data_IF_061914868837
#
_entry.id   IF_061914868837
#
_cell.length_a   1.000
_cell.length_b   1.000
_cell.length_c   1.000
_cell.angle_alpha   90.00
_cell.angle_beta   90.00
_cell.angle_gamma   90.00
#
_symmetry.space_group_name_H-M   'P 1'
#
loop_
_entity.id
_entity.type
_entity.pdbx_description
1 polymer ?
#
# COMPACT_ATOMS: atom_id res chain seq x y z
N UNK A 1 31.84 -9.80 -47.91
CA UNK A 1 31.25 -10.17 -46.66
C UNK A 1 30.65 -10.87 -46.79
N UNK A 2 31.11 -12.20 -46.98
CA UNK A 2 29.71 -13.60 -46.81
C UNK A 2 28.64 -13.74 -46.18
N UNK A 3 27.44 -13.72 -47.17
CA UNK A 3 26.16 -14.12 -46.39
C UNK A 3 26.29 -15.64 -45.75
N UNK A 4 27.10 -16.33 -45.56
CA UNK A 4 27.23 -17.70 -44.55
C UNK A 4 27.81 -17.04 -43.56
N UNK A 5 28.23 -15.89 -42.69
CA UNK A 5 28.70 -15.88 -42.04
C UNK A 5 27.77 -15.30 -40.53
N UNK A 6 26.53 -14.70 -41.57
CA UNK A 6 25.19 -14.35 -40.75
C UNK A 6 24.55 -15.22 -40.61
N UNK A 7 24.40 -16.52 -41.92
CA UNK A 7 23.41 -17.67 -41.19
C UNK A 7 23.68 -18.29 -39.81
N UNK A 8 25.36 -18.60 -40.04
CA UNK A 8 25.32 -19.22 -38.64
C UNK A 8 25.56 -18.54 -37.44
N UNK A 9 25.96 -17.65 -37.24
CA UNK A 9 25.57 -16.41 -35.87
C UNK A 9 23.96 -16.52 -35.26
N UNK A 10 23.33 -16.54 -37.09
CA UNK A 10 21.38 -16.32 -36.93
C UNK A 10 20.93 -17.81 -35.79
N UNK A 11 22.03 -19.00 -36.46
CA UNK A 11 21.49 -20.01 -35.80
C UNK A 11 21.88 -20.59 -34.58
N UNK A 12 23.34 -19.57 -33.92
CA UNK A 12 23.76 -20.04 -32.78
C UNK A 12 23.46 -19.69 -31.56
N UNK A 13 22.45 -18.52 -31.96
CA UNK A 13 21.50 -17.40 -31.32
C UNK A 13 20.01 -17.55 -30.63
N UNK A 14 19.40 -18.81 -31.63
CA UNK A 14 17.87 -19.36 -31.15
C UNK A 14 17.96 -20.22 -30.84
N UNK A 15 18.56 -21.14 -30.36
CA UNK A 15 18.38 -22.50 -29.44
C UNK A 15 19.67 -22.78 -28.84
N UNK A 16 19.91 -22.38 -27.50
CA UNK A 16 18.62 -23.29 -26.05
C UNK A 16 19.45 -22.25 -25.13
N UNK A 17 18.60 -21.71 -24.78
CA UNK A 17 18.57 -21.31 -23.10
C UNK A 17 17.18 -22.24 -22.54
N UNK A 18 17.53 -23.60 -23.14
CA UNK A 18 16.24 -24.84 -22.99
C UNK A 18 16.45 -25.46 -21.76
N UNK A 19 17.73 -25.54 -21.13
CA UNK A 19 18.25 -26.61 -20.12
C UNK A 19 18.84 -26.05 -19.12
N UNK A 20 18.11 -25.68 -18.51
CA UNK A 20 18.02 -25.50 -16.82
C UNK A 20 17.51 -26.59 -16.12
N UNK A 21 17.38 -27.57 -16.44
CA UNK A 21 16.63 -28.62 -15.45
C UNK A 21 17.31 -29.49 -14.00
N UNK A 22 17.04 -28.11 -13.32
CA UNK A 22 17.27 -28.32 -11.90
C UNK A 22 16.29 -29.38 -11.39
N UNK A 23 16.12 -30.35 -11.10
CA UNK A 23 15.24 -31.36 -10.32
C UNK A 23 15.29 -30.60 -9.15
N UNK A 24 13.91 -30.31 -8.77
CA UNK A 24 13.96 -29.94 -7.11
C UNK A 24 13.15 -30.75 -6.07
N UNK A 25 12.92 -31.08 -5.23
CA UNK A 25 12.13 -31.44 -4.45
C UNK A 25 11.72 -30.58 -3.15
N UNK A 26 10.93 -30.49 -3.14
CA UNK A 26 10.00 -29.50 -2.16
C UNK A 26 9.17 -29.97 -1.25
N UNK A 27 9.36 -30.03 0.32
CA UNK A 27 9.07 -30.30 1.33
C UNK A 27 7.93 -29.27 2.11
N UNK A 28 6.71 -29.18 2.18
CA UNK A 28 6.24 -28.05 2.74
C UNK A 28 5.38 -28.56 3.89
N UNK A 29 5.94 -27.92 4.79
CA UNK A 29 4.69 -27.94 6.25
C UNK A 29 4.11 -26.98 6.59
N UNK A 30 2.67 -27.03 6.93
CA UNK A 30 1.69 -25.89 7.28
C UNK A 30 0.96 -26.42 8.43
N UNK A 31 0.66 -25.31 9.34
CA UNK A 31 -0.20 -25.52 10.47
C UNK A 31 -1.18 -24.44 10.14
N UNK A 32 -2.24 -25.29 9.81
CA UNK A 32 -3.76 -24.29 10.26
C UNK A 32 -4.26 -24.36 11.25
N UNK A 33 -4.83 -22.77 11.76
CA UNK A 33 -5.29 -22.64 12.91
C UNK A 33 -6.46 -22.27 12.97
N UNK A 34 -7.78 -22.35 13.61
CA UNK A 34 -8.77 -21.99 13.20
C UNK A 34 -9.96 -22.28 14.87
N UNK A 35 -10.87 -21.73 14.68
CA UNK A 35 -11.82 -22.02 16.13
C UNK A 35 -11.37 -20.74 17.05
N UNK A 36 -11.91 -20.17 18.43
CA UNK A 36 -11.50 -19.57 19.76
C UNK A 36 -10.22 -19.93 19.69
N UNK A 37 -9.44 -18.85 20.26
CA UNK A 37 -7.78 -19.43 20.61
C UNK A 37 -7.01 -20.29 20.18
N UNK A 38 -7.57 -20.76 18.63
CA UNK A 38 -6.92 -21.83 17.90
C UNK A 38 -6.96 -23.32 18.40
N UNK A 39 -7.92 -22.92 19.20
CA UNK A 39 -7.95 -24.89 19.75
C UNK A 39 -8.18 -25.90 18.25
N UNK A 40 -8.40 -25.36 17.10
CA UNK A 40 -8.88 -26.56 16.44
C UNK A 40 -7.83 -26.51 15.30
N UNK A 41 -6.27 -27.36 15.29
CA UNK A 41 -5.53 -27.28 14.77
C UNK A 41 -5.04 -28.29 13.85
N UNK A 42 -4.88 -28.07 12.30
CA UNK A 42 -4.42 -28.81 11.07
C UNK A 42 -3.49 -29.15 11.14
N UNK A 43 -2.67 -29.83 10.87
CA UNK A 43 -1.41 -29.68 10.20
C UNK A 43 -0.80 -30.99 9.26
N UNK A 44 -0.27 -30.03 7.96
CA UNK A 44 -0.31 -30.68 6.67
C UNK A 44 1.18 -30.70 6.03
N UNK A 45 1.72 -31.91 6.08
CA UNK A 45 3.10 -31.93 5.08
C UNK A 45 3.02 -32.49 3.94
N UNK A 46 3.46 -31.08 2.82
CA UNK A 46 3.67 -31.83 1.46
C UNK A 46 4.54 -32.14 0.86
N UNK A 47 4.97 -33.29 -0.04
CA UNK A 47 6.16 -33.23 -0.74
C UNK A 47 5.73 -33.12 -2.19
N UNK A 48 6.39 -32.17 -3.03
CA UNK A 48 6.84 -32.11 -4.47
C UNK A 48 7.88 -32.14 -4.69
N UNK A 49 7.90 -32.79 -6.13
CA UNK A 49 9.16 -33.00 -7.58
C UNK A 49 8.80 -32.06 -8.80
N UNK A 50 9.50 -31.63 -8.67
CA UNK A 50 9.76 -30.25 -9.64
C UNK A 50 7.77 -29.58 -9.72
N UNK A 51 7.71 -28.92 -9.01
CA UNK A 51 6.15 -28.79 -8.74
C UNK A 51 5.24 -29.57 -8.76
N UNK A 52 4.91 -30.99 -9.24
CA UNK A 52 4.37 -31.86 -9.26
C UNK A 52 4.20 -32.45 -7.52
N UNK A 53 2.91 -32.34 -7.22
CA UNK A 53 2.57 -32.95 -5.57
C UNK A 53 2.76 -34.42 -5.91
N UNK A 54 3.52 -34.90 -4.69
CA UNK A 54 3.87 -36.30 -5.11
C UNK A 54 3.17 -36.98 -3.64
N UNK A 55 3.20 -36.65 -2.72
CA UNK A 55 2.53 -37.05 -1.53
C UNK A 55 1.88 -36.49 -0.28
N UNK A 56 0.86 -36.16 0.51
CA UNK A 56 0.56 -35.64 1.47
C UNK A 56 0.17 -36.22 2.67
N UNK A 57 0.43 -35.74 3.98
CA UNK A 57 0.24 -36.35 5.34
C UNK A 57 -0.58 -34.98 5.88
N UNK A 58 -1.79 -35.38 6.71
CA UNK A 58 -2.68 -34.62 7.17
C UNK A 58 -2.74 -35.07 8.75
N UNK A 59 -2.55 -34.44 9.36
CA UNK A 59 -2.80 -34.42 10.86
C UNK A 59 -4.57 -34.96 11.38
N UNK A 60 -5.52 -34.02 10.76
CA UNK A 60 -7.14 -35.11 10.88
C UNK A 60 -7.31 -36.10 10.45
N UNK A 61 -6.60 -36.61 8.90
CA UNK A 61 -6.76 -38.04 8.78
C UNK A 61 -5.81 -38.85 8.99
N UNK A 62 -4.76 -38.45 9.69
CA UNK A 62 -3.47 -39.06 10.64
C UNK A 62 -2.89 -40.18 9.82
N UNK A 63 -2.88 -40.11 8.24
CA UNK A 63 -1.92 -40.83 7.27
C UNK A 63 -1.67 -40.02 6.13
N UNK A 64 -0.96 -40.19 5.35
CA UNK A 64 -0.18 -39.90 3.84
C UNK A 64 -1.09 -40.44 2.95
N UNK A 65 -1.48 -39.64 1.85
CA UNK A 65 -2.01 -40.12 0.40
C UNK A 65 -1.14 -39.39 -0.33
N UNK A 66 -0.28 -40.82 -1.48
CA UNK A 66 -0.06 -40.38 -2.67
C UNK A 66 -0.66 -39.94 -3.74
N UNK A 67 -0.06 -39.03 -4.83
CA UNK A 67 -0.98 -38.58 -6.32
C UNK A 67 -0.14 -38.83 -7.57
N UNK A 68 0.91 -39.70 -7.32
CA UNK A 68 1.91 -40.44 -8.22
C UNK A 68 1.72 -41.96 -8.10
N UNK A 69 1.39 -42.84 -9.12
CA UNK A 69 2.13 -44.06 -9.53
C UNK A 69 3.19 -44.45 -8.54
N UNK A 70 4.46 -43.95 -8.13
CA UNK A 70 5.50 -44.15 -6.95
C UNK A 70 5.01 -43.50 -5.81
N UNK A 71 4.38 -42.34 -5.33
CA UNK A 71 4.08 -41.72 -4.14
C UNK A 71 2.66 -42.75 -3.56
N UNK A 72 2.03 -43.20 -4.40
CA UNK A 72 1.14 -44.23 -4.03
C UNK A 72 1.28 -45.18 -3.20
N UNK A 73 2.78 -46.07 -3.80
CA UNK A 73 3.51 -46.93 -3.11
C UNK A 73 4.00 -46.74 -2.04
N UNK A 74 5.08 -45.38 -2.15
CA UNK A 74 5.16 -44.49 -0.90
C UNK A 74 4.65 -44.25 0.27
N UNK A 75 3.58 -43.57 0.19
CA UNK A 75 2.27 -43.52 0.88
C UNK A 75 1.98 -45.03 1.93
N UNK A 76 2.06 -46.12 1.27
CA UNK A 76 1.39 -47.42 2.14
C UNK A 76 2.52 -47.31 3.26
N UNK A 77 3.95 -47.33 2.67
CA UNK A 77 5.05 -47.63 3.50
C UNK A 77 5.38 -46.69 4.78
N UNK A 78 5.24 -45.06 4.40
CA UNK A 78 5.26 -44.45 5.57
C UNK A 78 3.71 -44.79 6.49
N UNK A 79 2.51 -44.88 6.08
CA UNK A 79 1.08 -45.41 6.98
C UNK A 79 1.62 -46.28 7.77
N UNK A 80 2.56 -47.23 7.89
CA UNK A 80 2.59 -48.84 8.74
C UNK A 80 3.63 -48.38 9.66
N UNK A 81 4.26 -46.64 9.10
CA UNK A 81 6.08 -47.15 9.71
C UNK A 81 5.59 -46.45 11.30
N UNK A 82 6.04 -47.00 12.58
CA UNK A 82 5.64 -46.43 13.75
C UNK A 82 6.45 -45.14 14.23
N UNK A 83 7.61 -45.18 13.28
CA UNK A 83 8.56 -44.21 13.90
C UNK A 83 8.10 -42.75 12.99
N UNK A 84 7.33 -42.86 11.48
CA UNK A 84 6.70 -42.05 10.90
C UNK A 84 5.91 -40.96 11.76
N UNK A 85 5.02 -41.90 12.54
CA UNK A 85 3.80 -41.73 13.06
C UNK A 85 4.75 -40.88 14.55
N UNK A 86 4.84 -40.95 15.36
CA UNK A 86 6.02 -40.24 16.19
C UNK A 86 6.90 -39.18 15.55
N UNK A 87 7.24 -39.04 14.84
CA UNK A 87 7.92 -37.90 13.93
C UNK A 87 6.71 -36.94 13.75
N UNK A 88 5.68 -37.45 13.18
CA UNK A 88 4.55 -36.69 12.76
C UNK A 88 4.03 -35.88 13.94
N UNK A 89 3.77 -35.91 15.17
CA UNK A 89 3.56 -35.75 16.12
C UNK A 89 4.43 -34.35 16.60
N UNK A 90 5.82 -35.23 17.08
CA UNK A 90 6.51 -33.94 17.20
C UNK A 90 6.77 -32.99 16.32
N UNK A 91 7.32 -33.02 15.05
CA UNK A 91 7.06 -32.19 13.71
C UNK A 91 5.61 -31.19 14.17
N UNK A 92 4.51 -31.89 14.55
CA UNK A 92 3.23 -30.53 14.42
C UNK A 92 3.52 -30.14 15.98
N UNK A 93 4.16 -30.82 16.88
CA UNK A 93 4.22 -29.78 18.36
C UNK A 93 4.66 -29.09 18.34
N UNK A 94 6.19 -28.87 17.55
CA UNK A 94 7.17 -27.81 17.88
C UNK A 94 6.49 -26.86 16.62
N UNK A 95 6.18 -26.73 15.32
CA UNK A 95 5.16 -26.12 14.30
C UNK A 95 4.51 -25.77 14.91
N UNK A 96 3.43 -26.23 15.59
CA UNK A 96 2.17 -25.52 15.34
C UNK A 96 1.97 -25.38 16.67
N UNK A 97 1.97 -26.25 17.84
CA UNK A 97 1.86 -25.99 19.39
C UNK A 97 2.43 -25.50 20.13
N UNK A 98 3.95 -25.11 20.01
CA UNK A 98 4.54 -24.16 20.55
C UNK A 98 4.71 -22.70 20.04
N UNK A 99 4.33 -22.47 18.35
CA UNK A 99 4.25 -21.37 18.27
C UNK A 99 2.68 -20.66 18.26
N UNK A 100 1.56 -21.37 18.86
CA UNK A 100 0.43 -20.63 18.89
C UNK A 100 0.56 -19.04 19.53
N UNK A 101 1.54 -19.34 20.63
CA UNK A 101 1.32 -17.30 20.73
C UNK A 101 2.23 -16.61 20.10
N UNK A 102 3.35 -16.82 19.69
CA UNK A 102 3.71 -16.15 18.14
C UNK A 102 2.74 -16.10 16.86
N UNK A 103 1.82 -17.25 16.86
CA UNK A 103 0.62 -16.62 15.36
C UNK A 103 -0.28 -16.13 16.08
N UNK A 104 -0.62 -15.79 17.06
CA UNK A 104 -1.84 -14.98 18.06
C UNK A 104 -0.74 -14.07 17.74
N UNK A 105 0.44 -13.27 18.31
CA UNK A 105 0.52 -12.05 18.24
C UNK A 105 0.72 -11.49 16.85
N UNK A 106 1.16 -12.15 15.56
CA UNK A 106 1.24 -11.88 14.62
C UNK A 106 0.16 -12.07 13.72
N UNK A 107 -1.17 -12.63 14.38
CA UNK A 107 -2.46 -12.41 13.81
C UNK A 107 -2.98 -11.13 14.11
N UNK A 108 -2.70 -10.41 15.37
CA UNK A 108 -3.14 -9.64 15.97
C UNK A 108 -2.62 -7.88 15.20
N UNK A 109 -1.69 -8.41 15.25
CA UNK A 109 -0.91 -7.12 14.51
C UNK A 109 -1.87 -6.61 13.02
N UNK A 110 -1.93 -5.23 13.53
CA UNK A 110 -2.67 -4.28 12.28
C UNK A 110 -2.42 -2.86 12.15
N UNK A 111 -2.36 -2.56 10.95
CA UNK A 111 -2.44 -0.93 10.75
C UNK A 111 -2.59 -0.51 9.83
N UNK A 112 -3.37 0.55 9.88
CA UNK A 112 -4.33 1.48 9.27
C UNK A 112 -3.50 1.85 8.17
N UNK A 113 -3.85 1.79 6.77
CA UNK A 113 -3.62 2.40 5.75
C UNK A 113 -3.58 4.08 5.64
N UNK A 114 -1.91 4.17 4.95
CA UNK A 114 -1.59 5.17 4.38
C UNK A 114 -2.53 5.86 3.45
N UNK A 115 -3.36 6.52 3.05
CA UNK A 115 -4.15 7.00 1.67
C UNK A 115 -3.25 8.21 1.29
N UNK A 116 -3.24 8.12 0.06
CA UNK A 116 -3.02 9.11 -0.60
C UNK A 116 -3.97 9.40 -1.96
N UNK A 117 -4.39 10.53 -2.74
CA UNK A 117 -4.79 10.52 -3.92
C UNK A 117 -4.16 11.25 -4.95
N UNK A 118 -3.87 11.14 -5.94
CA UNK A 118 -3.19 12.03 -6.62
C UNK A 118 -3.69 11.92 -8.16
N UNK A 119 -3.72 13.21 -8.97
CA UNK A 119 -3.54 12.92 -10.46
C UNK A 119 -2.45 12.31 -11.36
N UNK A 120 -2.49 11.50 -12.18
CA UNK A 120 -1.57 10.70 -12.87
C UNK A 120 -1.57 11.22 -14.51
N UNK A 121 -0.01 11.80 -15.38
CA UNK A 121 -0.54 11.80 -16.42
C UNK A 121 -0.02 10.89 -17.35
N UNK A 122 -1.00 10.65 -18.52
CA UNK A 122 -0.48 8.93 -18.85
C UNK A 122 0.44 9.49 -19.91
N UNK A 123 1.17 8.57 -20.04
CA UNK A 123 2.88 9.04 -21.22
C UNK A 123 2.10 9.80 -22.53
N UNK A 124 1.56 9.76 -23.12
CA UNK A 124 0.43 9.72 -24.62
C UNK A 124 0.11 10.93 -24.88
N UNK A 125 -0.17 11.70 -23.56
CA UNK A 125 -1.27 13.23 -23.79
C UNK A 125 -2.53 13.59 -24.24
N UNK A 126 -3.07 11.84 -24.98
CA UNK A 126 -4.39 11.59 -25.51
C UNK A 126 -5.27 11.09 -24.74
N UNK A 127 -4.98 10.28 -23.58
CA UNK A 127 -5.68 9.52 -23.15
C UNK A 127 -6.71 10.96 -21.77
N UNK A 128 -7.85 10.44 -21.52
CA UNK A 128 -8.54 10.76 -20.23
C UNK A 128 -7.64 10.81 -18.80
N UNK A 129 -7.86 11.57 -18.15
CA UNK A 129 -7.34 11.82 -17.16
C UNK A 129 -7.30 11.21 -16.30
N UNK A 130 -6.05 10.90 -14.76
CA UNK A 130 -6.68 9.26 -14.63
C UNK A 130 -6.05 10.17 -12.66
N UNK A 131 -7.03 9.83 -12.04
CA UNK A 131 -6.84 9.51 -10.69
C UNK A 131 -5.97 8.15 -10.20
N UNK A 132 -5.52 8.62 -9.10
CA UNK A 132 -5.12 7.23 -8.35
C UNK A 132 -5.14 7.66 -7.00
N UNK A 133 -6.06 6.32 -5.92
CA UNK A 133 -6.07 6.39 -4.45
C UNK A 133 -5.29 5.53 -3.97
N UNK A 134 -4.15 5.42 -3.62
CA UNK A 134 -3.16 4.66 -3.23
C UNK A 134 -3.41 4.10 -1.85
N UNK A 135 -3.60 3.05 -0.84
CA UNK A 135 -3.25 2.73 0.13
C UNK A 135 -1.90 2.34 0.29
N UNK A 136 -1.38 2.41 1.62
CA UNK A 136 0.16 1.79 1.68
C UNK A 136 0.11 1.67 3.53
N UNK A 137 1.48 0.77 3.46
CA UNK A 137 1.57 0.59 5.30
C UNK A 137 0.16 -0.48 6.07
N UNK A 138 -0.29 -1.07 5.56
CA UNK A 138 -1.42 -1.24 5.94
C UNK A 138 -1.36 -3.11 6.05
N UNK A 139 -1.64 -3.69 6.99
CA UNK A 139 -2.10 -4.93 7.04
C UNK A 139 -3.38 -5.48 8.08
N UNK A 140 -3.93 -6.25 7.73
CA UNK A 140 -3.69 -7.75 6.99
C UNK A 140 -3.95 -7.16 5.22
N UNK A 141 -4.09 -8.27 4.77
CA UNK A 141 -4.25 -7.78 3.47
C UNK A 141 -5.80 -7.65 2.67
N UNK A 142 -6.50 -7.54 3.36
CA UNK A 142 -7.73 -7.44 3.12
C UNK A 142 -8.39 -5.92 3.00
N UNK A 143 -8.43 -5.05 1.58
CA UNK A 143 -8.65 -4.16 1.62
C UNK A 143 -9.85 -4.13 0.84
N UNK A 144 -10.29 -2.99 0.49
CA UNK A 144 -11.25 -2.39 -0.82
C UNK A 144 -11.43 -1.12 -0.38
N UNK A 145 -11.26 -0.64 -2.26
CA UNK A 145 -11.32 0.77 -1.98
C UNK A 145 -12.35 1.04 -3.31
N UNK A 146 -13.12 1.73 -3.21
CA UNK A 146 -14.48 2.24 -4.07
C UNK A 146 -14.97 3.65 -4.38
N UNK A 147 -14.29 4.08 -5.88
CA UNK A 147 -14.99 5.61 -6.29
C UNK A 147 -16.21 5.44 -6.31
N UNK A 148 -16.15 7.13 -5.70
CA UNK A 148 -17.37 8.06 -5.62
C UNK A 148 -17.36 9.13 -6.55
N UNK A 149 -18.23 9.39 -7.60
CA UNK A 149 -18.48 10.73 -8.07
C UNK A 149 -19.94 11.28 -7.70
N UNK A 150 -19.69 12.29 -6.93
CA UNK A 150 -20.94 12.94 -6.59
C UNK A 150 -22.06 12.37 -5.68
N UNK A 151 -21.01 11.69 -4.65
CA UNK A 151 -21.67 10.40 -3.64
C UNK A 151 -22.39 9.23 -4.27
N UNK A 152 -22.20 9.02 -5.43
CA UNK A 152 -22.73 7.76 -6.28
C UNK A 152 -21.62 6.97 -6.42
N UNK A 153 -21.32 5.62 -6.52
CA UNK A 153 -20.35 4.53 -6.49
C UNK A 153 -20.47 4.45 -8.05
N UNK A 154 -19.02 4.40 -8.51
CA UNK A 154 -18.17 4.24 -9.77
C UNK A 154 -17.82 3.17 -10.12
N UNK A 155 -17.72 2.32 -11.29
CA UNK A 155 -16.63 1.59 -11.46
C UNK A 155 -16.57 1.53 -13.21
N UNK A 156 -17.17 2.20 -14.01
CA UNK A 156 -17.19 2.67 -15.22
C UNK A 156 -15.20 3.25 -14.84
N UNK A 157 -14.53 2.99 -15.81
CA UNK A 157 -13.40 3.29 -15.84
C UNK A 157 -12.30 3.22 -14.68
N UNK A 158 -13.00 2.17 -13.45
CA UNK A 158 -11.66 1.60 -12.83
C UNK A 158 -10.94 0.81 -13.00
N UNK A 159 -9.68 0.92 -12.79
CA UNK A 159 -8.94 -0.26 -12.61
C UNK A 159 -8.26 -0.59 -11.18
N UNK A 160 -7.52 -2.06 -10.68
CA UNK A 160 -6.59 -1.65 -9.66
C UNK A 160 -5.66 -2.78 -10.20
N UNK A 161 -4.61 -2.27 -8.94
CA UNK A 161 -3.66 -3.61 -9.06
C UNK A 161 -3.57 -4.75 -8.26
N UNK A 162 -2.77 -5.99 -8.29
CA UNK A 162 -3.06 -6.49 -7.07
C UNK A 162 -2.65 -6.15 -5.56
N UNK A 163 -2.60 -6.83 -4.66
CA UNK A 163 -2.16 -6.75 -3.66
C UNK A 163 -0.93 -6.74 -3.44
N UNK A 164 -0.17 -5.91 -3.32
CA UNK A 164 1.53 -5.89 -3.05
C UNK A 164 2.12 -5.89 -1.99
N UNK A 165 2.94 -6.83 -1.85
CA UNK A 165 3.80 -7.04 -0.26
C UNK A 165 5.00 -5.78 -0.54
N UNK A 166 5.21 -4.92 0.30
CA UNK A 166 6.27 -3.88 0.67
C UNK A 166 7.50 -5.26 1.13
N UNK A 167 7.25 -5.80 1.83
CA UNK A 167 8.82 -6.81 1.93
C UNK A 167 8.92 -6.65 3.53
N UNK A 168 8.17 -5.89 4.19
CA UNK A 168 8.20 -5.63 5.82
C UNK A 168 7.13 -5.80 6.51
N UNK A 169 6.29 -7.43 6.21
CA UNK A 169 4.71 -7.33 6.17
C UNK A 169 3.54 -6.45 6.15
N UNK A 170 4.15 -5.34 5.43
CA UNK A 170 2.95 -4.40 4.72
C UNK A 170 2.63 -4.64 3.75
N UNK A 171 1.59 -4.29 3.35
CA UNK A 171 0.82 -3.99 1.98
C UNK A 171 0.90 -2.94 1.18
N UNK A 172 0.66 -2.80 0.00
CA UNK A 172 -0.13 -1.14 -0.73
C UNK A 172 -0.60 -2.04 -1.89
N UNK A 173 -1.81 -1.33 -1.88
CA UNK A 173 -2.85 -1.59 -3.51
C UNK A 173 -3.16 -0.38 -3.61
N UNK A 174 -3.18 0.09 -5.16
CA UNK A 174 -3.61 0.78 -6.00
C UNK A 174 -5.02 0.92 -6.49
N UNK A 175 -6.18 1.63 -6.67
CA UNK A 175 -6.86 1.97 -7.41
C UNK A 175 -7.22 3.19 -8.52
N UNK A 176 -7.13 2.90 -9.69
CA UNK A 176 -7.33 3.94 -10.78
C UNK A 176 -8.62 4.55 -11.57
N UNK A 177 -8.96 5.68 -11.24
CA UNK A 177 -10.04 5.96 -12.26
C UNK A 177 -9.75 6.64 -13.63
N UNK A 178 -10.17 6.40 -14.73
CA UNK A 178 -10.02 7.24 -16.00
C UNK A 178 -11.51 8.36 -15.55
N UNK A 179 -11.09 9.39 -15.81
CA UNK A 179 -12.14 10.37 -15.53
C UNK A 179 -11.68 11.67 -16.62
N UNK A 180 -13.02 12.35 -17.01
CA UNK A 180 -12.60 13.82 -17.54
C UNK A 180 -12.79 14.62 -16.56
N UNK A 181 -12.23 15.60 -16.68
CA UNK A 181 -12.17 17.04 -15.61
C UNK A 181 -13.59 17.37 -15.67
N UNK A 182 -14.72 17.73 -15.05
CA UNK A 182 -16.01 18.14 -15.10
C UNK A 182 -15.95 19.24 -14.24
N UNK A 183 -16.35 20.70 -14.10
CA UNK A 183 -15.98 21.84 -13.12
C UNK A 183 -17.45 21.17 -12.26
N UNK A 184 -17.07 21.19 -11.26
CA UNK A 184 -17.95 21.53 -9.61
C UNK A 184 -18.27 20.06 -9.37
N UNK A 185 -17.61 18.74 -9.91
CA UNK A 185 -17.94 17.57 -9.60
C UNK A 185 -16.92 16.96 -8.39
N UNK A 186 -17.59 16.15 -7.32
CA UNK A 186 -16.75 16.00 -6.49
C UNK A 186 -16.40 14.34 -6.74
N UNK A 187 -15.18 14.11 -6.58
CA UNK A 187 -14.72 13.04 -6.84
C UNK A 187 -14.38 12.54 -5.46
N UNK A 188 -14.32 11.34 -4.82
CA UNK A 188 -13.55 10.79 -3.55
C UNK A 188 -13.69 9.17 -3.76
N UNK A 189 -12.38 8.52 -3.54
CA UNK A 189 -12.73 7.39 -2.70
C UNK A 189 -12.52 6.94 -1.71
N UNK A 190 -13.60 5.83 -1.35
CA UNK A 190 -13.94 5.43 -0.18
C UNK A 190 -13.13 4.09 0.34
N UNK A 191 -12.54 4.12 1.34
CA UNK A 191 -11.68 2.74 1.92
C UNK A 191 -12.15 2.14 2.74
N UNK A 192 -12.30 0.73 2.86
CA UNK A 192 -12.69 -0.08 3.99
C UNK A 192 -11.30 -1.34 4.43
N UNK A 193 -11.33 -1.32 5.46
CA UNK A 193 -10.00 -1.94 6.07
C UNK A 193 -10.32 -2.34 7.21
N UNK A 194 -10.04 -3.16 7.72
CA UNK A 194 -10.65 -3.91 9.69
C UNK A 194 -9.97 -3.25 10.70
N UNK A 195 -8.83 -2.19 9.82
CA UNK A 195 -8.84 -1.38 11.17
C UNK A 195 -10.14 0.03 11.50
N UNK A 196 -10.22 0.24 10.42
CA UNK A 196 -10.87 1.43 10.30
C UNK A 196 -13.08 0.88 10.71
N UNK A 197 -13.46 1.88 11.79
CA UNK A 197 -14.71 1.35 12.08
C UNK A 197 -15.77 1.93 11.12
N UNK A 198 -15.32 2.80 10.26
CA UNK A 198 -16.48 3.44 9.25
C UNK A 198 -15.27 3.32 8.42
N UNK A 199 -16.13 3.64 6.63
CA UNK A 199 -15.31 3.38 5.67
C UNK A 199 -14.60 5.27 5.63
N UNK A 200 -13.93 5.06 5.41
CA UNK A 200 -12.56 6.50 5.46
C UNK A 200 -12.35 7.25 3.48
N UNK A 201 -13.29 8.15 3.59
CA UNK A 201 -13.76 9.14 2.06
C UNK A 201 -12.49 9.62 2.21
N UNK A 202 -11.49 9.60 1.13
CA UNK A 202 -10.77 10.64 0.84
C UNK A 202 -11.05 11.62 -0.31
N UNK A 203 -11.58 12.87 -0.22
CA UNK A 203 -11.67 13.83 -1.63
C UNK A 203 -10.64 14.29 -2.15
N UNK A 204 -10.80 13.84 -3.58
CA UNK A 204 -9.79 14.54 -4.66
C UNK A 204 -9.62 16.04 -4.73
N UNK A 205 -9.24 17.01 -4.53
CA UNK A 205 -9.21 18.49 -4.88
C UNK A 205 -7.87 18.71 -5.22
N UNK A 206 -8.01 19.93 -6.51
CA UNK A 206 -6.30 20.26 -6.75
C UNK A 206 -6.12 21.46 -6.08
N UNK A 207 -7.02 21.95 -4.71
CA UNK A 207 -6.75 22.45 -4.09
C UNK A 207 -5.49 22.74 -2.31
N UNK A 208 -6.16 20.86 -2.42
CA UNK A 208 -5.61 20.25 -1.06
C UNK A 208 -3.99 20.01 -0.57
N UNK A 209 -2.98 20.91 -1.66
CA UNK A 209 -1.79 20.33 -1.54
C UNK A 209 -1.44 22.04 -0.60
N UNK A 210 -1.95 23.29 -0.14
CA UNK A 210 -1.94 24.12 0.20
C UNK A 210 -2.63 23.59 1.73
N UNK A 211 -3.04 23.05 2.37
CA UNK A 211 -3.58 22.44 3.52
C UNK A 211 -2.64 21.36 4.18
N UNK A 212 -2.34 20.87 3.85
CA UNK A 212 -1.37 19.35 3.83
C UNK A 212 -0.03 20.10 4.40
N UNK A 213 0.69 21.10 3.70
CA UNK A 213 1.47 22.27 4.74
C UNK A 213 0.95 22.82 5.61
N UNK A 214 -0.17 23.10 6.11
CA UNK A 214 -0.45 23.74 7.25
C UNK A 214 -1.19 23.01 8.09
N UNK A 215 -1.30 21.60 8.58
CA UNK A 215 -1.54 20.40 9.21
C UNK A 215 -0.15 19.75 9.78
N UNK A 216 0.74 20.55 9.92
CA UNK A 216 1.70 19.77 10.75
C UNK A 216 1.85 20.69 12.38
N UNK A 217 1.18 22.09 11.92
CA UNK A 217 1.36 22.61 13.52
C UNK A 217 0.14 23.03 14.42
N UNK A 218 -1.14 22.49 14.37
CA UNK A 218 -2.08 23.28 14.94
C UNK A 218 -3.03 22.57 15.54
N UNK A 219 -2.96 21.04 15.72
CA UNK A 219 -4.22 19.91 16.07
C UNK A 219 -3.61 19.96 17.91
N UNK A 220 -2.54 20.01 18.12
CA UNK A 220 -1.64 19.51 19.54
C UNK A 220 -1.87 20.42 20.75
N UNK A 221 -2.25 21.65 20.21
CA UNK A 221 -1.55 22.86 21.85
C UNK A 221 -3.04 23.99 21.49
N UNK A 222 -3.84 23.20 21.46
CA UNK A 222 -5.25 24.40 22.33
C UNK A 222 -5.35 24.75 24.08
N UNK A 223 -4.02 25.13 24.05
CA UNK A 223 -4.42 26.19 25.19
C UNK A 223 -3.79 27.54 25.91
N UNK A 224 -4.22 28.44 24.46
CA UNK A 224 -3.47 29.62 24.53
C UNK A 224 -4.46 30.65 23.80
N UNK A 225 -5.50 30.79 24.80
CA UNK A 225 -6.65 31.85 24.97
C UNK A 225 -6.42 31.59 26.22
N UNK A 226 -5.70 32.69 27.00
CA UNK A 226 -5.46 33.80 27.36
C UNK A 226 -4.19 34.96 27.82
N UNK A 227 -3.03 35.16 26.58
CA UNK A 227 -2.09 35.50 27.21
C UNK A 227 -1.57 36.50 25.78
N UNK A 228 -2.21 36.39 24.90
CA UNK A 228 -1.84 38.04 23.72
C UNK A 228 -2.81 38.79 23.40
N UNK A 229 -3.72 39.03 24.42
CA UNK A 229 -4.62 40.53 24.64
C UNK A 229 -4.10 41.05 25.64
N UNK A 230 -2.91 42.02 26.06
CA UNK A 230 -2.99 42.89 26.87
C UNK A 230 -5.00 43.78 27.14
N UNK A 231 -5.48 44.11 28.25
CA UNK A 231 -6.36 44.56 28.27
C UNK A 231 -6.37 46.37 28.10
N UNK A 232 -6.66 46.30 26.84
CA UNK A 232 -6.75 47.87 26.25
C UNK A 232 -8.02 48.47 26.83
N UNK A 233 -7.47 49.19 28.21
CA UNK A 233 -8.47 49.65 28.93
C UNK A 233 -7.96 51.26 28.71
N UNK A 234 -8.89 51.35 27.50
CA UNK A 234 -9.35 52.94 27.30
C UNK A 234 -10.51 52.92 26.55
N UNK A 235 -10.93 53.48 27.13
CA UNK A 235 -12.41 53.67 26.76
C UNK A 235 -12.75 55.15 26.19
N UNK A 236 -11.35 55.42 25.59
CA UNK A 236 -11.47 57.04 25.33
C UNK A 236 -11.47 57.63 23.68
N UNK A 237 -11.72 56.12 22.82
CA UNK A 237 -11.80 56.15 21.62
C UNK A 237 -13.53 55.65 20.84
N UNK A 238 -13.92 56.14 19.77
CA UNK A 238 -15.36 55.90 19.56
C UNK A 238 -15.24 54.74 18.83
N UNK A 239 -16.25 53.94 18.86
CA UNK A 239 -16.03 52.50 17.80
C UNK A 239 -15.89 52.33 16.73
N UNK A 240 -16.39 53.48 15.76
CA UNK A 240 -15.71 54.12 14.64
C UNK A 240 -14.24 53.86 14.42
N UNK A 241 -13.47 54.56 15.09
CA UNK A 241 -12.01 54.47 15.39
C UNK A 241 -11.58 53.45 15.64
N UNK A 242 -12.11 52.20 16.56
CA UNK A 242 -11.59 51.34 16.73
C UNK A 242 -11.57 50.15 15.80
N UNK A 243 -12.63 49.89 14.79
CA UNK A 243 -12.54 49.41 13.73
C UNK A 243 -12.07 49.62 12.32
N UNK A 244 -11.57 51.30 12.39
CA UNK A 244 -10.58 51.18 10.75
C UNK A 244 -9.64 50.70 11.66
N UNK A 245 -8.78 51.05 13.05
CA UNK A 245 -7.61 50.38 13.70
C UNK A 245 -7.80 48.70 13.33
N UNK A 246 -8.54 48.05 13.51
CA UNK A 246 -8.23 46.50 13.64
C UNK A 246 -8.49 46.34 12.53
N UNK A 247 -8.94 46.65 10.94
CA UNK A 247 -9.19 46.87 9.44
C UNK A 247 -7.87 47.33 8.94
N UNK A 248 -7.05 48.32 9.01
CA UNK A 248 -5.71 48.70 8.53
C UNK A 248 -4.84 47.63 9.17
N UNK A 249 -4.71 47.39 10.54
CA UNK A 249 -4.09 46.24 10.95
C UNK A 249 -4.05 44.95 10.53
N UNK A 250 -5.19 44.14 10.28
CA UNK A 250 -5.33 43.18 9.14
C UNK A 250 -5.05 43.59 7.67
N UNK A 251 -5.12 44.63 7.54
CA UNK A 251 -4.68 44.93 5.93
C UNK A 251 -3.08 44.60 5.85
N UNK A 252 -2.58 45.32 6.82
CA UNK A 252 -1.18 45.36 6.85
C UNK A 252 -0.62 44.24 6.74
N UNK A 253 -1.14 43.01 7.90
CA UNK A 253 -0.61 42.01 7.91
C UNK A 253 -1.19 41.41 6.61
N UNK A 254 -1.96 41.25 6.32
CA UNK A 254 -2.43 40.44 4.93
C UNK A 254 -1.56 40.82 3.21
N UNK A 255 -1.22 42.45 3.78
CA UNK A 255 -0.14 42.48 2.51
C UNK A 255 1.32 42.23 2.69
N UNK A 256 1.92 42.10 3.76
CA UNK A 256 2.95 41.19 4.10
C UNK A 256 3.19 40.17 3.69
N UNK A 257 1.88 39.52 4.11
CA UNK A 257 2.29 38.10 3.65
C UNK A 257 2.60 37.88 1.85
N UNK A 258 1.46 38.24 1.75
CA UNK A 258 1.65 38.65 -0.16
C UNK A 258 2.81 39.16 -0.36
N UNK A 259 3.64 39.92 0.12
CA UNK A 259 4.70 40.50 -0.14
C UNK A 259 5.90 39.84 -0.02
N UNK A 260 5.80 39.34 1.56
CA UNK A 260 6.45 37.85 1.59
C UNK A 260 6.64 36.70 0.54
N UNK A 261 4.96 36.24 0.54
CA UNK A 261 4.95 34.94 -0.30
C UNK A 261 5.56 35.37 -2.07
N UNK A 262 5.48 36.22 -2.88
CA UNK A 262 6.18 37.33 -3.57
C UNK A 262 7.23 37.38 -3.62
N UNK A 263 7.94 37.22 -2.79
CA UNK A 263 9.09 37.57 -2.66
C UNK A 263 10.34 36.43 -2.44
N UNK A 264 9.36 35.54 -1.66
CA UNK A 264 9.83 33.72 -1.91
C UNK A 264 9.59 33.66 -3.28
N UNK A 265 8.55 33.72 -3.56
CA UNK A 265 8.52 33.17 -5.37
C UNK A 265 9.52 33.92 -6.01
N UNK A 266 9.83 34.72 -6.26
CA UNK A 266 10.66 35.84 -6.76
C UNK A 266 12.32 34.90 -6.93
N UNK A 267 12.62 35.35 -5.48
CA UNK A 267 13.84 34.31 -5.25
C UNK A 267 13.82 32.94 -5.88
N UNK A 268 12.48 31.75 -5.86
CA UNK A 268 12.72 30.15 -6.19
C UNK A 268 12.41 30.35 -7.59
N UNK A 269 12.08 31.50 -8.47
CA UNK A 269 12.23 31.98 -9.78
C UNK A 269 13.76 32.45 -10.09
N UNK A 270 14.31 33.09 -9.63
CA UNK A 270 15.42 33.66 -10.20
C UNK A 270 16.67 32.28 -9.81
N UNK A 271 16.65 31.47 -8.85
CA UNK A 271 17.24 30.26 -8.64
C UNK A 271 17.02 29.56 -9.72
N UNK A 272 16.23 29.19 -10.34
CA UNK A 272 15.27 28.40 -11.26
C UNK A 272 16.29 28.64 -12.55
N UNK A 273 16.15 29.92 -12.89
CA UNK A 273 16.57 31.07 -13.83
C UNK A 273 18.16 30.52 -13.64
N UNK A 274 18.49 30.73 -13.05
CA UNK A 274 19.73 30.90 -13.22
C UNK A 274 20.90 29.37 -12.85
N UNK A 275 19.84 28.31 -12.94
CA UNK A 275 19.99 26.67 -13.03
C UNK A 275 19.92 26.49 -14.03
N UNK A 276 18.62 27.16 -15.10
CA UNK A 276 19.01 26.58 -16.38
C UNK A 276 20.31 27.45 -17.39
N UNK A 277 20.38 28.47 -16.87
CA UNK A 277 21.08 29.50 -17.85
C UNK A 277 22.67 28.43 -17.12
N UNK A 278 22.99 28.45 -16.40
CA UNK A 278 24.27 27.39 -16.18
C UNK A 278 24.97 26.08 -17.08
N UNK A 279 23.84 25.37 -17.47
CA UNK A 279 23.62 23.90 -18.00
C UNK A 279 23.40 24.63 -19.67
N UNK A 280 23.27 25.40 -20.17
CA UNK A 280 23.60 26.04 -21.75
C UNK A 280 24.92 26.47 -21.94
N UNK A 281 25.87 26.88 -20.85
CA UNK A 281 26.86 27.43 -21.32
C UNK A 281 28.52 25.96 -21.01
N UNK A 282 27.48 25.00 -20.82
CA UNK A 282 28.93 23.88 -20.76
C UNK A 282 28.65 22.63 -22.10
#
# INVERSE_FOLDING_TARGET
>A
MNAYSFLFTLFLSLESQVFSDEDFYQVKACCSFSGPNFDKIEYILTSSFNKQKMMEYNSTRGKWIGFTDYSIVASHYWNIDPNDTILRLVEMTLMCYENINFIQTVGNLSTTPTMRIKSVKQPDGRHRAMLVCSAYNFYPKQIQITWLRNDQEVTEGVSNTDVIPDGELYYQFHSYLEYTPTSGERISCMVEHVTLWEPRIIVWSKFVIVMQILDMEIIHNMNVYPLFFPPVSDNSLPEGEKTKIVVGLCGLIFGLVIFLSGFIYYKKKCAVYNSVHYSEEM
#
